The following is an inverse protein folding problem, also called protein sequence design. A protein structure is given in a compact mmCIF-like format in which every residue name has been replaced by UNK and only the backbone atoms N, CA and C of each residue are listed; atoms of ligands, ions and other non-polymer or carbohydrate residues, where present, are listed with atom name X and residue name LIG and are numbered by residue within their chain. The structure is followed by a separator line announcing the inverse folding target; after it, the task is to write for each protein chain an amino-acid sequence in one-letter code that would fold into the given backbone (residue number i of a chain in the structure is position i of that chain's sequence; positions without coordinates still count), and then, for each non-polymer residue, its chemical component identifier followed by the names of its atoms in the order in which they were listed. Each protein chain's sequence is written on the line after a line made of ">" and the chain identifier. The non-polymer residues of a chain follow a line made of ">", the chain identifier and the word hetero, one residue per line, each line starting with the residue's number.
data_IF_376227337825
#
_entry.id   IF_376227337825
#
_cell.length_a   1.000
_cell.length_b   1.000
_cell.length_c   1.000
_cell.angle_alpha   90.00
_cell.angle_beta   90.00
_cell.angle_gamma   90.00
#
_symmetry.space_group_name_H-M   'P 1'
#
loop_
_entity.id
_entity.type
_entity.pdbx_description
1 polymer ?
#
# COMPACT_ATOMS: atom_id res chain seq x y z
N UNK A 1 -11.86 15.38 22.06
CA UNK A 1 -10.91 16.23 21.27
C UNK A 1 -11.77 16.12 19.77
N UNK A 2 -12.80 17.52 19.48
CA UNK A 2 -14.00 17.27 18.61
C UNK A 2 -13.04 17.06 17.35
N UNK A 3 -13.27 15.56 16.31
CA UNK A 3 -12.52 15.57 14.84
C UNK A 3 -13.11 16.65 14.35
N UNK A 4 -12.12 17.62 13.94
CA UNK A 4 -12.19 18.84 12.50
C UNK A 4 -12.81 18.39 11.09
N UNK A 5 -14.58 18.74 11.37
CA UNK A 5 -15.09 17.74 10.29
C UNK A 5 -14.95 19.04 9.18
N UNK A 6 -14.25 18.90 8.08
CA UNK A 6 -13.53 19.86 7.03
C UNK A 6 -14.32 19.79 5.80
N UNK A 7 -15.31 20.41 6.10
CA UNK A 7 -16.42 19.99 4.71
C UNK A 7 -15.66 20.99 3.72
N UNK A 8 -15.63 20.24 2.45
CA UNK A 8 -15.24 20.55 0.85
C UNK A 8 -16.02 21.37 0.58
N UNK A 9 -16.89 22.27 1.02
CA UNK A 9 -17.34 23.53 0.76
C UNK A 9 -16.39 23.99 -0.76
N UNK A 10 -16.74 23.93 -2.02
CA UNK A 10 -16.13 24.86 -2.93
C UNK A 10 -15.82 26.29 -2.90
N UNK A 11 -15.39 27.26 -2.89
CA UNK A 11 -14.74 28.39 -2.43
C UNK A 11 -14.81 28.88 -3.93
N UNK A 12 -16.06 29.41 -4.34
CA UNK A 12 -16.48 30.08 -5.96
C UNK A 12 -15.66 31.22 -6.30
N UNK A 13 -15.10 31.89 -5.28
CA UNK A 13 -14.06 33.27 -5.70
C UNK A 13 -12.94 32.50 -6.41
N UNK A 14 -12.09 31.19 -5.69
CA UNK A 14 -11.26 30.77 -6.26
C UNK A 14 -11.27 29.95 -7.85
N UNK A 15 -12.71 29.82 -8.21
CA UNK A 15 -12.57 29.70 -9.64
C UNK A 15 -12.64 30.62 -10.75
N UNK A 16 -11.84 29.96 -11.82
CA UNK A 16 -11.58 31.46 -12.74
C UNK A 16 -12.94 31.10 -13.48
N UNK A 17 -14.14 32.14 -13.41
CA UNK A 17 -15.09 32.09 -14.32
C UNK A 17 -14.60 32.39 -15.69
N UNK A 18 -14.00 32.54 -15.96
CA UNK A 18 -13.22 32.16 -17.59
C UNK A 18 -12.44 31.02 -17.80
N UNK A 19 -12.65 30.19 -17.10
CA UNK A 19 -12.05 28.63 -17.43
C UNK A 19 -12.77 27.94 -18.36
N UNK A 20 -12.09 27.76 -19.54
CA UNK A 20 -12.83 26.95 -20.81
C UNK A 20 -12.37 25.52 -20.76
N UNK A 21 -12.23 25.18 -19.74
CA UNK A 21 -11.72 23.73 -19.69
C UNK A 21 -10.26 23.14 -19.35
N UNK A 22 -10.08 21.69 -19.06
CA UNK A 22 -8.80 21.17 -19.72
C UNK A 22 -8.71 20.53 -20.54
N UNK A 23 -8.08 21.32 -22.08
CA UNK A 23 -8.07 20.40 -23.30
C UNK A 23 -7.05 19.51 -22.92
N UNK A 24 -7.51 18.24 -22.89
CA UNK A 24 -7.11 16.57 -23.36
C UNK A 24 -6.19 17.07 -24.60
N UNK A 25 -4.96 16.64 -24.72
CA UNK A 25 -4.40 16.33 -25.45
C UNK A 25 -4.60 15.19 -26.26
N UNK A 26 -5.17 15.24 -27.46
CA UNK A 26 -5.71 14.21 -28.56
C UNK A 26 -3.99 13.53 -29.13
N UNK A 27 -3.16 13.32 -28.73
CA UNK A 27 -1.67 13.13 -29.22
C UNK A 27 -1.86 11.77 -28.24
N UNK A 28 -2.05 10.69 -29.06
CA UNK A 28 -1.60 9.30 -28.40
C UNK A 28 -1.23 8.97 -27.27
N UNK A 29 -1.36 8.67 -26.10
CA UNK A 29 -0.58 8.53 -24.97
C UNK A 29 0.45 7.39 -25.25
N UNK A 30 2.11 7.01 -25.31
CA UNK A 30 2.60 6.75 -25.88
C UNK A 30 2.93 5.06 -24.92
N UNK A 31 2.50 3.94 -25.40
CA UNK A 31 2.20 2.88 -24.94
C UNK A 31 3.56 1.92 -25.06
N UNK A 32 4.25 0.97 -24.33
CA UNK A 32 5.11 -0.07 -24.02
C UNK A 32 5.01 -1.04 -24.01
N UNK A 33 5.48 -2.04 -24.38
CA UNK A 33 5.51 -3.49 -24.01
C UNK A 33 6.37 -3.89 -24.50
N UNK A 34 6.75 -5.45 -23.41
CA UNK A 34 7.22 -6.25 -23.04
C UNK A 34 7.06 -7.06 -22.54
N UNK A 35 8.04 -8.06 -23.06
CA UNK A 35 7.79 -9.78 -22.57
C UNK A 35 8.27 -9.47 -21.53
N UNK A 36 7.77 -10.59 -20.47
CA UNK A 36 8.04 -10.86 -18.86
C UNK A 36 9.14 -12.18 -18.95
N UNK A 37 10.44 -12.38 -18.37
CA UNK A 37 10.73 -14.12 -18.41
C UNK A 37 9.25 -14.18 -17.31
N UNK A 38 8.82 -13.80 -16.29
CA UNK A 38 7.70 -14.87 -15.83
C UNK A 38 6.07 -13.69 -15.81
N UNK A 39 5.31 -14.16 -15.50
CA UNK A 39 3.83 -13.61 -15.26
C UNK A 39 3.92 -12.82 -14.13
N UNK A 40 3.39 -11.92 -13.85
CA UNK A 40 2.75 -10.83 -13.26
C UNK A 40 1.85 -11.46 -11.85
N UNK A 41 2.24 -11.41 -11.03
CA UNK A 41 1.80 -12.36 -9.87
C UNK A 41 -0.08 -11.92 -9.55
N UNK A 42 -0.50 -12.67 -10.07
CA UNK A 42 -2.42 -12.56 -9.83
C UNK A 42 -2.80 -13.78 -8.67
N UNK A 43 -3.49 -13.18 -8.27
CA UNK A 43 -4.27 -14.08 -7.46
C UNK A 43 -5.81 -13.58 -7.02
N UNK A 44 -6.58 -15.14 -7.60
CA UNK A 44 -8.14 -14.40 -7.96
C UNK A 44 -8.65 -14.98 -6.72
N UNK A 45 -9.68 -13.47 -6.74
CA UNK A 45 -10.86 -13.81 -5.54
C UNK A 45 -11.56 -15.25 -5.57
N UNK A 46 -11.41 -16.06 -4.19
CA UNK A 46 -12.34 -17.07 -3.78
C UNK A 46 -13.61 -17.20 -3.95
N UNK A 47 -14.51 -17.94 -4.36
CA UNK A 47 -15.95 -18.02 -4.02
C UNK A 47 -16.66 -17.19 -2.82
N UNK A 48 -15.78 -17.48 -1.58
CA UNK A 48 -15.87 -17.34 -0.57
C UNK A 48 -15.59 -15.46 -0.44
N UNK A 49 -15.18 -15.36 -0.92
CA UNK A 49 -14.60 -13.53 -1.52
C UNK A 49 -15.08 -12.75 -2.66
N UNK A 50 -16.20 -13.02 -2.77
CA UNK A 50 -16.75 -12.37 -4.01
C UNK A 50 -18.18 -11.26 -3.13
N UNK A 51 -17.51 -10.58 -1.96
CA UNK A 51 -18.40 -9.33 -2.11
C UNK A 51 -18.01 -7.90 -2.70
N UNK A 52 -19.15 -6.87 -2.46
CA UNK A 52 -18.75 -6.17 -3.77
C UNK A 52 -17.58 -5.33 -2.92
N UNK A 53 -17.51 -5.34 -1.21
CA UNK A 53 -15.74 -4.78 -0.38
C UNK A 53 -14.91 -6.04 -0.97
N UNK A 54 -14.70 -6.99 -1.51
CA UNK A 54 -13.77 -7.74 -1.86
C UNK A 54 -13.23 -7.37 -3.26
N UNK A 55 -14.32 -7.30 -3.93
CA UNK A 55 -14.00 -6.49 -5.55
C UNK A 55 -13.30 -5.45 -5.63
N UNK A 56 -13.78 -4.19 -4.58
CA UNK A 56 -13.15 -2.73 -4.23
C UNK A 56 -11.90 -2.93 -3.41
N UNK A 57 -11.56 -4.04 -2.93
CA UNK A 57 -10.38 -3.88 -2.20
C UNK A 57 -9.14 -4.78 -3.05
N UNK A 58 -9.59 -5.76 -3.58
CA UNK A 58 -8.73 -6.75 -4.52
C UNK A 58 -9.05 -7.07 -5.72
N UNK A 59 -10.13 -7.00 -6.18
CA UNK A 59 -10.00 -6.69 -7.51
C UNK A 59 -10.20 -6.20 -8.98
N UNK A 60 -9.39 -4.64 -7.95
CA UNK A 60 -8.97 -3.64 -8.86
C UNK A 60 -7.92 -3.00 -8.56
N UNK A 61 -6.96 -4.53 -8.19
CA UNK A 61 -5.66 -4.25 -7.80
C UNK A 61 -4.70 -4.49 -8.78
N UNK A 62 -3.99 -2.90 -9.18
CA UNK A 62 -3.19 -2.02 -10.17
C UNK A 62 -1.69 -3.28 -9.95
N UNK A 63 -1.37 -3.71 -10.43
CA UNK A 63 -0.39 -4.62 -10.38
C UNK A 63 1.23 -3.77 -10.68
N UNK A 64 1.70 -2.75 -11.14
CA UNK A 64 2.21 -1.39 -11.16
C UNK A 64 2.13 -0.56 -10.38
N UNK A 65 3.41 -0.62 -9.60
CA UNK A 65 4.09 0.39 -8.24
C UNK A 65 4.95 1.70 -8.96
N UNK A 66 4.15 2.84 -9.06
CA UNK A 66 5.11 3.65 -8.81
C UNK A 66 5.91 4.01 -7.97
N UNK A 67 7.28 4.55 -7.74
CA UNK A 67 7.89 4.99 -7.05
C UNK A 67 7.49 6.95 -6.77
N UNK A 68 7.02 7.44 -5.84
CA UNK A 68 6.80 8.70 -5.90
C UNK A 68 8.05 9.80 -5.68
N UNK A 69 9.50 8.83 -5.84
CA UNK A 69 10.44 9.73 -5.50
C UNK A 69 11.65 9.29 -6.27
N UNK A 70 11.49 8.22 -7.57
CA UNK A 70 11.84 7.88 -8.59
C UNK A 70 10.65 7.47 -9.64
N UNK A 71 10.41 9.32 -10.58
CA UNK A 71 9.11 8.78 -11.35
C UNK A 71 9.38 8.31 -12.77
N UNK A 72 10.50 7.80 -12.97
CA UNK A 72 11.03 6.77 -14.18
C UNK A 72 10.86 5.68 -13.28
N UNK A 73 10.94 5.31 -11.89
CA UNK A 73 10.73 3.65 -11.70
C UNK A 73 9.28 3.06 -11.53
N UNK A 74 9.14 2.12 -12.55
CA UNK A 74 7.80 0.98 -12.21
C UNK A 74 8.15 -0.03 -11.39
N UNK A 75 7.45 -0.90 -10.95
CA UNK A 75 7.57 -2.26 -9.57
C UNK A 75 6.32 -3.02 -10.08
N UNK A 76 6.61 -4.23 -10.17
CA UNK A 76 5.85 -5.21 -9.95
C UNK A 76 6.28 -6.59 -9.38
N UNK A 77 5.37 -7.64 -8.95
CA UNK A 77 5.93 -8.56 -8.33
C UNK A 77 5.22 -9.66 -9.53
N UNK A 78 6.50 -10.61 -9.86
CA UNK A 78 6.10 -11.75 -10.36
C UNK A 78 5.33 -12.70 -9.94
N UNK A 79 5.03 -13.91 -10.44
CA UNK A 79 4.49 -15.33 -9.45
C UNK A 79 5.71 -15.88 -9.00
N UNK A 80 6.70 -15.65 -9.09
CA UNK A 80 7.98 -16.81 -8.42
C UNK A 80 8.15 -15.59 -7.31
N UNK A 81 7.01 -14.76 -6.82
CA UNK A 81 7.86 -13.52 -5.74
C UNK A 81 8.84 -12.68 -5.59
N UNK A 82 9.28 -12.81 -6.64
CA UNK A 82 10.70 -11.39 -7.32
C UNK A 82 9.81 -10.05 -7.00
N UNK A 83 10.63 -9.28 -6.69
CA UNK A 83 10.25 -7.70 -7.03
C UNK A 83 11.03 -7.57 -8.00
N UNK A 84 10.42 -6.88 -9.11
CA UNK A 84 10.89 -6.11 -10.52
C UNK A 84 10.78 -5.19 -10.64
N UNK A 85 11.33 -3.99 -10.83
CA UNK A 85 12.02 -2.87 -11.22
C UNK A 85 11.94 -2.65 -12.78
N UNK A 86 11.56 -1.82 -13.29
CA UNK A 86 11.45 -1.53 -14.58
C UNK A 86 11.82 0.37 -14.98
N UNK A 87 12.68 0.64 -15.36
CA UNK A 87 12.92 1.96 -15.65
C UNK A 87 12.43 2.42 -16.99
N UNK A 88 11.79 3.55 -16.89
CA UNK A 88 11.12 3.67 -18.23
C UNK A 88 11.32 5.36 -18.18
N UNK A 89 12.23 5.54 -19.16
CA UNK A 89 12.38 7.12 -19.52
C UNK A 89 11.43 6.62 -21.39
N UNK A 90 10.97 8.11 -21.32
CA UNK A 90 10.63 8.54 -22.46
C UNK A 90 11.24 8.83 -23.42
N UNK A 91 10.61 7.89 -25.00
CA UNK A 91 11.40 7.85 -26.00
C UNK A 91 12.91 6.97 -26.36
N UNK A 92 13.27 6.30 -25.10
CA UNK A 92 14.33 4.84 -24.87
C UNK A 92 13.20 4.00 -24.86
N UNK A 93 14.12 2.55 -25.73
CA UNK A 93 13.00 1.51 -25.73
C UNK A 93 13.66 1.08 -24.18
N UNK A 94 12.54 -0.17 -23.93
CA UNK A 94 12.67 -0.16 -22.55
C UNK A 94 14.13 -1.11 -21.75
N UNK A 95 14.03 -1.75 -21.43
CA UNK A 95 15.14 -2.21 -20.47
C UNK A 95 14.56 -3.81 -20.15
N UNK A 96 15.19 -4.52 -19.69
CA UNK A 96 14.82 -5.92 -19.07
C UNK A 96 14.95 -5.38 -17.71
N UNK A 97 13.70 -5.74 -17.05
CA UNK A 97 12.84 -5.57 -15.84
C UNK A 97 14.09 -6.04 -14.72
N UNK A 98 14.53 -5.73 -13.58
CA UNK A 98 15.68 -6.34 -12.62
C UNK A 98 15.01 -6.66 -11.31
N UNK A 99 15.44 -7.77 -10.91
CA UNK A 99 15.25 -8.03 -9.66
C UNK A 99 15.86 -7.37 -8.71
N UNK A 100 15.09 -6.89 -8.22
CA UNK A 100 16.00 -5.88 -6.49
C UNK A 100 15.21 -6.90 -5.22
N UNK A 101 14.33 -7.46 -5.15
CA UNK A 101 13.79 -7.98 -4.34
C UNK A 101 13.51 -9.61 -4.35
N UNK A 102 13.17 -10.63 -3.46
CA UNK A 102 12.41 -11.69 -3.77
C UNK A 102 12.40 -11.84 -1.97
N UNK A 103 10.79 -11.95 -2.30
CA UNK A 103 10.05 -12.50 -0.80
C UNK A 103 10.94 -13.74 -0.36
N UNK A 104 10.59 -14.28 1.10
CA UNK A 104 11.36 -15.38 1.88
C UNK A 104 10.57 -16.38 1.64
N UNK A 105 9.49 -16.28 1.73
CA UNK A 105 8.21 -17.54 1.66
C UNK A 105 7.75 -18.28 0.51
N UNK A 106 7.50 -19.09 0.11
CA UNK A 106 6.55 -19.69 -0.80
C UNK A 106 5.09 -19.30 -0.74
N UNK A 107 4.95 -18.47 -1.13
CA UNK A 107 3.61 -17.63 -0.78
C UNK A 107 2.29 -18.78 -1.47
N UNK A 108 2.95 -19.52 -2.36
CA UNK A 108 2.12 -20.64 -3.66
C UNK A 108 1.55 -21.49 -2.31
N UNK A 109 1.45 -21.93 -1.72
CA UNK A 109 1.37 -22.78 -0.52
C UNK A 109 0.14 -22.05 0.50
N UNK A 110 -0.33 -20.82 0.02
CA UNK A 110 -1.39 -20.28 1.09
C UNK A 110 -2.60 -20.08 0.43
N UNK A 111 -3.24 -20.90 0.46
CA UNK A 111 -4.57 -21.08 -0.09
C UNK A 111 -5.61 -19.60 0.14
N UNK A 112 -5.74 -19.30 1.16
CA UNK A 112 -6.21 -17.79 1.61
C UNK A 112 -5.76 -16.34 0.93
N UNK A 113 -4.45 -16.58 0.22
CA UNK A 113 -3.24 -14.99 0.06
C UNK A 113 -4.31 -14.38 -0.75
N UNK A 114 -3.95 -12.90 -0.49
CA UNK A 114 -4.21 -12.04 -1.67
C UNK A 114 -2.95 -11.89 -2.32
N UNK A 115 -2.91 -10.60 -3.20
CA UNK A 115 -1.75 -10.37 -4.05
C UNK A 115 -0.98 -9.39 -2.66
N UNK A 116 0.26 -9.80 -2.88
CA UNK A 116 1.07 -9.24 -2.45
C UNK A 116 1.27 -7.80 -2.28
N UNK A 117 1.39 -6.98 -1.59
CA UNK A 117 1.48 -5.32 -1.87
C UNK A 117 2.26 -4.85 -1.58
N UNK A 118 2.86 -3.56 -2.29
CA UNK A 118 4.03 -2.16 -1.86
C UNK A 118 3.52 -1.16 -1.83
N UNK A 119 4.10 -0.17 -0.76
CA UNK A 119 3.97 1.12 -0.66
C UNK A 119 5.36 1.55 -0.32
N UNK A 120 5.92 2.50 -0.97
CA UNK A 120 7.10 3.64 -1.21
C UNK A 120 6.84 4.04 0.10
N UNK A 121 8.12 3.94 1.18
CA UNK A 121 7.15 4.91 2.26
C UNK A 121 8.42 5.89 2.66
N UNK A 122 9.23 6.08 1.77
CA UNK A 122 10.49 7.15 1.94
C UNK A 122 11.19 6.93 0.11
N UNK A 123 12.09 8.10 0.26
CA UNK A 123 13.32 7.89 -0.82
C UNK A 123 13.91 6.28 -0.46
N UNK A 124 13.89 5.64 1.01
CA UNK A 124 14.97 5.07 1.10
C UNK A 124 14.60 3.83 1.68
N UNK A 125 12.88 3.62 1.78
CA UNK A 125 12.36 2.75 2.63
C UNK A 125 11.38 2.48 1.87
N UNK A 126 10.70 1.31 1.93
CA UNK A 126 9.59 0.41 1.17
C UNK A 126 8.74 -0.59 2.26
N UNK A 127 7.63 -1.10 2.25
CA UNK A 127 6.99 -1.42 3.15
C UNK A 127 5.98 -2.47 1.90
N UNK A 128 6.12 -4.19 2.62
CA UNK A 128 5.41 -4.91 2.07
C UNK A 128 4.85 -5.86 2.86
N UNK A 129 3.41 -6.30 1.57
CA UNK A 129 3.05 -7.29 2.52
C UNK A 129 2.98 -8.44 1.11
N UNK A 130 3.24 -9.88 1.84
CA UNK A 130 3.45 -10.83 0.94
C UNK A 130 2.00 -11.41 0.59
N UNK A 131 0.96 -10.83 1.37
CA UNK A 131 -0.52 -11.31 0.83
C UNK A 131 -1.15 -12.47 1.64
N UNK A 132 -0.08 -13.30 2.33
CA UNK A 132 -0.46 -14.17 3.53
C UNK A 132 -0.92 -13.57 5.27
N UNK A 133 -0.47 -12.56 5.38
CA UNK A 133 -0.81 -12.04 6.59
C UNK A 133 0.95 -11.45 7.31
N UNK A 134 1.61 -11.52 6.33
CA UNK A 134 3.60 -10.92 6.74
C UNK A 134 3.60 -9.20 6.55
N UNK A 135 3.95 -8.36 7.31
CA UNK A 135 4.31 -7.39 6.91
C UNK A 135 5.79 -7.58 7.11
N UNK A 136 6.57 -6.52 6.23
CA UNK A 136 7.78 -6.10 6.04
C UNK A 136 7.91 -5.04 5.47
N UNK A 137 9.39 -4.45 6.67
CA UNK A 137 9.50 -2.92 6.15
C UNK A 137 10.76 -3.21 6.19
N UNK A 138 11.46 -2.62 4.77
CA UNK A 138 12.55 -2.70 3.87
C UNK A 138 13.48 -1.78 3.71
N UNK A 139 14.57 -1.44 4.23
CA UNK A 139 15.26 -0.53 4.10
C UNK A 139 16.22 -1.01 2.63
N UNK A 140 15.45 0.32 1.77
CA UNK A 140 16.35 0.01 -0.18
C UNK A 140 17.62 0.76 0.08
N UNK A 141 18.14 1.84 0.34
CA UNK A 141 19.02 2.50 0.26
C UNK A 141 18.64 3.61 -0.69
N UNK A 142 19.65 4.04 -1.07
CA UNK A 142 19.86 4.88 -2.38
C UNK A 142 19.47 4.24 -3.73
N UNK A 143 17.71 4.46 -3.73
CA UNK A 143 17.32 3.25 -5.08
C UNK A 143 17.63 4.06 -6.56
N UNK A 144 17.95 5.43 -6.37
CA UNK A 144 18.60 6.25 -7.46
C UNK A 144 20.23 6.25 -7.94
N UNK A 145 21.39 6.23 -7.78
CA UNK A 145 22.33 6.08 -7.24
C UNK A 145 23.41 4.36 -7.68
N UNK A 146 22.70 3.78 -7.18
CA UNK A 146 23.08 2.69 -6.92
C UNK A 146 21.99 1.44 -6.56
N UNK A 147 21.77 0.55 -7.58
CA UNK A 147 21.20 -0.56 -7.30
C UNK A 147 21.64 -1.58 -6.16
N UNK A 148 21.72 -1.33 -4.50
CA UNK A 148 21.58 -1.83 -3.84
C UNK A 148 20.58 -2.77 -3.23
N UNK A 149 20.73 -3.99 -2.57
CA UNK A 149 20.13 -5.17 -2.64
C UNK A 149 19.01 -4.78 -1.10
N UNK A 150 17.71 -4.79 -1.35
CA UNK A 150 16.84 -4.13 -0.42
C UNK A 150 17.02 -5.47 0.87
N UNK A 151 17.15 -4.74 1.70
CA UNK A 151 17.56 -5.19 3.20
C UNK A 151 16.31 -5.32 4.14
N UNK A 152 15.67 -6.70 4.69
CA UNK A 152 14.92 -7.12 5.45
C UNK A 152 15.23 -5.90 6.97
N UNK A 153 14.56 -5.30 7.07
CA UNK A 153 14.98 -4.38 9.17
C UNK A 153 14.10 -4.74 9.60
N UNK A 154 12.75 -5.05 9.59
CA UNK A 154 11.69 -5.63 10.18
C UNK A 154 10.93 -6.87 9.08
N UNK A 155 10.38 -7.44 10.09
CA UNK A 155 9.11 -9.05 9.70
C UNK A 155 8.61 -9.15 10.73
N UNK A 156 6.85 -9.22 10.45
CA UNK A 156 6.21 -10.06 11.55
C UNK A 156 4.93 -10.08 10.89
N UNK A 157 4.26 -11.61 11.48
CA UNK A 157 2.85 -12.09 10.98
C UNK A 157 1.87 -11.82 11.96
N UNK A 158 0.96 -10.71 11.37
CA UNK A 158 0.22 -10.12 11.69
C UNK A 158 -1.45 -10.82 11.64
N UNK A 159 -1.10 -12.02 11.79
CA UNK A 159 -2.34 -13.23 10.80
C UNK A 159 -3.14 -12.77 9.76
N UNK A 160 -4.44 -12.58 9.59
CA UNK A 160 -5.11 -12.94 8.31
C UNK A 160 -4.45 -12.22 7.54
N UNK A 161 -4.27 -12.38 5.91
CA UNK A 161 -4.34 -11.86 4.87
C UNK A 161 -4.12 -10.27 4.94
N UNK A 162 -3.92 -9.38 4.29
CA UNK A 162 -4.07 -7.79 4.31
C UNK A 162 -2.90 -7.56 2.92
N UNK A 163 -3.39 -5.86 2.37
CA UNK A 163 -2.71 -5.47 1.62
C UNK A 163 -2.49 -4.17 2.49
N UNK A 164 -1.42 -3.61 1.86
CA UNK A 164 -1.03 -2.14 2.06
C UNK A 164 -1.41 -1.10 1.48
N UNK A 165 -2.14 -0.12 1.54
CA UNK A 165 -2.49 1.09 1.17
C UNK A 165 -2.19 2.06 1.45
N UNK A 166 -0.78 2.32 2.57
CA UNK A 166 -0.03 3.55 2.45
C UNK A 166 0.68 3.42 3.55
N UNK A 167 2.06 3.92 3.36
CA UNK A 167 3.01 4.10 4.65
C UNK A 167 3.72 5.53 4.40
N UNK A 168 3.83 5.98 5.92
CA UNK A 168 5.03 6.99 5.68
C UNK A 168 6.58 6.67 6.54
N UNK A 169 7.96 7.51 6.49
CA UNK A 169 8.74 6.80 7.18
C UNK A 169 8.76 8.72 8.01
N UNK A 170 8.91 8.38 9.30
CA UNK A 170 8.92 9.24 10.80
C UNK A 170 9.90 9.21 11.00
N UNK A 171 10.67 10.18 11.17
CA UNK A 171 12.35 11.04 12.15
C UNK A 171 11.85 11.73 12.95
N UNK A 172 11.28 11.84 14.28
CA UNK A 172 11.30 12.31 15.16
C UNK A 172 12.19 12.07 16.32
N UNK A 173 13.06 13.14 17.21
CA UNK A 173 13.96 13.08 17.68
C UNK A 173 14.62 11.95 17.90
N UNK A 174 15.29 11.85 16.34
CA UNK A 174 16.74 10.61 16.29
C UNK A 174 16.50 9.11 16.51
N UNK A 175 14.86 9.15 16.63
CA UNK A 175 13.73 7.64 16.04
C UNK A 175 13.43 7.76 15.14
N UNK A 176 13.83 6.80 14.04
CA UNK A 176 12.95 6.70 12.96
C UNK A 176 12.32 5.30 13.45
N UNK A 177 10.84 5.52 12.94
CA UNK A 177 9.76 4.64 12.80
C UNK A 177 9.30 5.05 11.34
N UNK A 178 8.34 3.53 11.17
CA UNK A 178 7.31 3.44 9.78
C UNK A 178 6.07 3.36 10.10
N UNK A 179 5.73 4.53 9.65
CA UNK A 179 3.58 3.97 9.89
C UNK A 179 3.02 4.04 8.86
N UNK A 180 2.40 2.55 8.80
CA UNK A 180 1.87 1.65 7.88
C UNK A 180 0.20 1.39 8.07
N UNK A 181 -0.67 1.55 7.10
CA UNK A 181 -1.76 1.60 7.16
C UNK A 181 -2.45 0.18 6.61
N UNK A 182 -2.84 -0.81 7.02
CA UNK A 182 -2.88 -1.89 6.08
C UNK A 182 -4.69 -2.05 6.01
N UNK A 183 -5.25 -2.45 4.95
CA UNK A 183 -6.71 -2.74 4.88
C UNK A 183 -6.49 -4.64 4.96
N UNK A 184 -7.60 -4.60 5.50
CA UNK A 184 -8.47 -6.38 5.57
C UNK A 184 -10.08 -6.24 5.45
N UNK A 185 -10.83 -7.71 4.70
CA UNK A 185 -11.81 -8.05 4.48
C UNK A 185 -11.72 -8.76 5.80
N UNK A 186 -12.80 -9.00 6.57
CA UNK A 186 -12.96 -9.88 7.70
C UNK A 186 -14.28 -10.43 8.03
N UNK A 187 -14.02 -11.84 7.76
CA UNK A 187 -15.78 -12.36 8.68
C UNK A 187 -16.17 -11.33 9.40
N UNK A 188 -17.82 -11.48 9.84
CA UNK A 188 -18.42 -11.25 10.71
C UNK A 188 -19.34 -12.18 11.08
N UNK A 189 -18.85 -13.26 12.21
CA UNK A 189 -19.67 -14.22 12.01
C UNK A 189 -21.00 -14.26 12.50
N UNK A 190 -21.64 -13.18 13.80
CA UNK A 190 -22.55 -12.61 14.07
C UNK A 190 -23.48 -11.83 13.05
N UNK A 191 -23.00 -11.21 11.92
CA UNK A 191 -23.56 -10.45 10.86
C UNK A 191 -24.70 -11.32 10.11
N UNK A 192 -25.69 -11.91 11.19
CA UNK A 192 -26.82 -12.34 9.97
C UNK A 192 -27.76 -11.76 9.01
N UNK A 193 -27.25 -10.31 8.70
CA UNK A 193 -28.58 -9.07 8.29
C UNK A 193 -27.42 -8.75 6.73
N UNK A 194 -26.58 -8.80 6.79
CA UNK A 194 -25.40 -8.10 6.10
C UNK A 194 -24.49 -8.80 5.09
N UNK A 195 -23.36 -8.43 4.70
CA UNK A 195 -22.84 -9.24 3.67
C UNK A 195 -21.99 -10.48 4.56
N UNK A 196 -22.37 -10.30 5.68
CA UNK A 196 -21.53 -11.49 6.54
C UNK A 196 -19.63 -11.20 6.91
N UNK A 197 -19.79 -9.76 6.99
CA UNK A 197 -17.97 -9.10 6.72
C UNK A 197 -17.76 -7.78 6.94
N UNK A 198 -16.60 -7.34 7.44
CA UNK A 198 -16.71 -5.74 7.47
C UNK A 198 -15.17 -5.59 7.20
N UNK A 199 -14.34 -4.76 7.13
CA UNK A 199 -13.48 -3.81 6.54
C UNK A 199 -12.78 -3.27 7.83
N UNK A 200 -11.53 -3.61 7.78
CA UNK A 200 -10.51 -3.55 8.97
C UNK A 200 -9.24 -2.69 8.36
N UNK A 201 -9.43 -1.42 8.96
CA UNK A 201 -8.31 -0.55 8.52
C UNK A 201 -7.20 -0.34 9.79
N UNK A 202 -6.36 -0.85 9.79
CA UNK A 202 -5.02 -1.11 10.99
C UNK A 202 -3.94 -0.45 10.64
N UNK A 203 -3.68 0.56 11.33
CA UNK A 203 -2.55 1.92 11.60
C UNK A 203 -2.00 0.65 12.66
N UNK A 204 -0.80 0.19 12.07
CA UNK A 204 0.47 0.09 12.73
C UNK A 204 1.61 0.94 12.68
N UNK A 205 2.49 1.00 13.47
CA UNK A 205 4.20 2.13 13.88
C UNK A 205 4.91 1.15 14.21
N UNK A 206 6.00 0.93 13.19
CA UNK A 206 7.34 0.10 13.62
C UNK A 206 8.24 1.28 13.75
N UNK A 207 8.73 0.73 14.87
CA UNK A 207 10.10 1.73 15.48
C UNK A 207 11.16 0.87 16.05
N UNK A 208 12.38 1.64 15.43
CA UNK A 208 13.81 0.98 15.99
C UNK A 208 14.00 1.14 17.28
N UNK A 209 14.13 -0.26 18.10
CA UNK A 209 14.85 0.03 19.34
C UNK A 209 16.03 0.51 19.78
N UNK A 210 15.67 1.62 20.68
CA UNK A 210 16.97 2.12 21.52
C UNK A 210 17.95 1.00 21.80
N UNK A 211 17.74 0.18 22.50
CA UNK A 211 18.78 -0.95 22.91
C UNK A 211 19.54 -1.89 21.99
N UNK A 212 19.55 -1.55 20.05
CA UNK A 212 19.33 -2.52 19.53
C UNK A 212 19.44 -1.56 17.90
N UNK A 213 20.65 -1.04 18.05
CA UNK A 213 20.67 0.11 17.07
C UNK A 213 20.01 -0.87 15.06
N UNK A 214 19.85 -2.28 15.15
CA UNK A 214 19.30 -2.65 13.59
C UNK A 214 17.96 -3.05 14.01
N UNK A 215 17.67 -3.42 15.44
CA UNK A 215 15.81 -3.84 15.07
C UNK A 215 14.76 -3.50 15.46
N UNK A 216 13.80 -3.23 14.59
CA UNK A 216 12.39 -2.17 14.74
C UNK A 216 11.25 -3.39 15.42
N UNK A 217 10.67 -3.16 16.35
CA UNK A 217 9.56 -3.37 16.64
C UNK A 217 8.09 -2.65 16.37
N UNK A 218 6.71 -3.47 16.61
CA UNK A 218 5.57 -2.66 16.44
C UNK A 218 5.16 -1.98 18.37
N UNK A 219 5.03 -1.02 17.74
CA UNK A 219 4.95 0.22 19.22
C UNK A 219 3.40 0.83 19.29
N UNK A 220 2.90 0.85 18.33
CA UNK A 220 1.76 1.15 18.15
C UNK A 220 0.57 0.19 16.89
N UNK A 221 -0.38 -0.70 17.27
CA UNK A 221 -1.53 -1.21 16.15
C UNK A 221 -2.64 -0.46 16.95
N UNK A 222 -3.25 0.36 15.88
CA UNK A 222 -4.79 1.10 16.00
C UNK A 222 -5.47 -0.15 15.30
N UNK A 223 -7.06 -0.07 15.64
CA UNK A 223 -7.95 -0.73 14.55
C UNK A 223 -9.05 -0.16 14.66
N UNK A 224 -9.36 0.36 12.85
CA UNK A 224 -10.53 0.97 13.06
C UNK A 224 -11.63 0.21 11.94
N UNK A 225 -12.67 -0.04 12.40
CA UNK A 225 -13.92 -0.92 11.59
C UNK A 225 -14.87 -0.45 11.09
N UNK A 226 -14.94 -0.39 9.70
CA UNK A 226 -15.74 -0.18 8.84
C UNK A 226 -17.07 -1.11 8.00
N UNK A 227 -17.36 -0.65 7.20
CA UNK A 227 -18.88 -1.53 6.17
C UNK A 227 -18.82 -1.50 5.11
N UNK A 228 -17.54 -0.69 4.19
CA UNK A 228 -16.92 0.45 2.96
C UNK A 228 -15.52 0.61 3.03
N UNK A 229 -14.78 -0.10 1.80
CA UNK A 229 -13.77 0.24 1.42
C UNK A 229 -13.73 1.17 1.32
N UNK A 230 -12.59 2.36 1.72
CA UNK A 230 -12.54 3.41 1.60
C UNK A 230 -11.95 3.61 0.22
N UNK A 231 -12.68 4.80 -0.50
CA UNK A 231 -12.31 5.75 -1.90
C UNK A 231 -10.83 5.71 -1.66
N UNK A 232 -10.55 6.59 -0.49
CA UNK A 232 -9.35 6.67 -0.11
C UNK A 232 -8.98 6.77 1.45
N UNK A 233 -7.42 6.32 1.75
CA UNK A 233 -7.15 6.42 3.19
C UNK A 233 -6.01 6.99 3.05
N UNK A 234 -5.42 7.63 4.20
CA UNK A 234 -4.02 8.04 4.02
C UNK A 234 -3.20 8.25 5.79
N UNK A 235 -2.19 7.91 6.13
CA UNK A 235 -1.52 8.34 7.37
C UNK A 235 -0.98 9.91 7.30
N UNK A 236 -1.12 10.97 8.21
CA UNK A 236 -0.83 12.40 7.79
C UNK A 236 0.42 12.28 8.16
N UNK A 237 0.91 13.69 6.85
CA UNK A 237 2.60 13.60 7.00
C UNK A 237 3.46 14.00 8.61
N UNK A 238 2.93 14.07 9.57
CA UNK A 238 3.36 13.77 10.89
C UNK A 238 3.08 13.30 11.33
N UNK A 239 2.36 11.73 10.79
CA UNK A 239 2.35 10.55 11.89
C UNK A 239 1.12 10.57 12.75
N UNK A 240 0.27 11.77 12.98
CA UNK A 240 -0.65 11.88 14.18
C UNK A 240 -1.71 11.46 13.92
N UNK A 241 -2.52 11.31 12.38
CA UNK A 241 -3.77 11.29 12.33
C UNK A 241 -3.96 10.58 10.84
N UNK A 242 -5.44 9.86 11.22
CA UNK A 242 -5.72 9.36 9.42
C UNK A 242 -6.75 10.44 8.88
N UNK A 243 -6.31 10.23 7.50
CA UNK A 243 -7.59 10.73 6.67
C UNK A 243 -8.21 9.66 5.58
N UNK A 244 -9.74 9.67 6.33
CA UNK A 244 -10.70 8.42 5.67
C UNK A 244 -11.48 9.57 4.86
N UNK A 245 -11.66 8.69 3.30
CA UNK A 245 -12.90 9.46 2.36
C UNK A 245 -13.70 7.70 2.00
N UNK A 246 -15.06 7.72 2.35
CA UNK A 246 -15.39 6.21 2.11
C UNK A 246 -16.63 6.53 2.24
N UNK A 247 -17.20 5.72 2.40
CA UNK A 247 -19.01 5.83 2.01
C UNK A 247 -20.14 5.46 3.06
N UNK A 248 -19.45 4.69 4.10
CA UNK A 248 -19.68 4.62 5.41
C UNK A 248 -18.59 4.82 6.20
N UNK A 249 -18.80 5.08 7.89
CA UNK A 249 -18.28 6.06 8.68
C UNK A 249 -17.30 4.40 9.40
N UNK A 250 -15.87 4.82 9.34
CA UNK A 250 -15.33 3.98 10.20
C UNK A 250 -15.28 4.32 12.33
N UNK A 251 -15.18 3.03 12.76
CA UNK A 251 -15.30 3.56 14.05
C UNK A 251 -13.96 2.64 14.59
N UNK A 252 -13.66 3.41 15.77
CA UNK A 252 -11.94 3.08 16.37
C UNK A 252 -12.25 2.00 17.30
N UNK A 253 -12.10 0.82 17.46
CA UNK A 253 -12.45 -0.35 18.31
C UNK A 253 -11.60 -0.95 19.19
N UNK A 254 -10.05 -0.42 19.12
CA UNK A 254 -8.53 -0.77 20.25
C UNK A 254 -8.00 0.30 19.75
N UNK A 255 -7.00 0.87 20.81
CA UNK A 255 -5.86 1.06 20.07
C UNK A 255 -5.21 1.06 21.68
N UNK A 256 -3.84 0.03 21.86
CA UNK A 256 -2.85 0.40 22.59
C UNK A 256 -1.93 1.93 22.82
#
# INVERSE_FOLDING_TARGET
>A
MEAANCSLRVKRPLLDPRFEGYKLSLEPLPCYQLELDAAVAEVKLRDDQYTLEHMHAFGMYNYLHCDAWYQDSVYYIDNLGRIMNLTVMLDTALGKPREVFRLPTDVTAYDNRLCASIHFTSPSWVTLSDGTGRLYVIGTGDRGNSPEKWEIMFNEELGNPFIIIHSISLLKAEEHSVAILLLRIEKEELDLKGSGFYVSLEWVVVTKKKEDSKKYEITKHHVLRGKSVPHYAAIEPNGNGLMIVSYKSFKVISGD
#
